data_IF_943614659294
#
_entry.id   IF_943614659294
#
_cell.length_a   1.000
_cell.length_b   1.000
_cell.length_c   1.000
_cell.angle_alpha   90.00
_cell.angle_beta   90.00
_cell.angle_gamma   90.00
#
_symmetry.space_group_name_H-M   'P 1'
#
loop_
_entity.id
_entity.type
_entity.pdbx_description
1 polymer ?
#
# COMPACT_ATOMS: atom_id res chain seq x y z
N UNK A 1 22.06 -0.17 -0.52
CA UNK A 1 21.17 -1.09 -0.66
C UNK A 1 21.44 -2.07 0.39
N UNK A 2 21.26 -2.49 1.83
CA UNK A 2 22.03 -3.66 2.08
C UNK A 2 20.54 -4.88 2.51
N UNK A 3 21.05 -6.19 2.55
CA UNK A 3 19.91 -7.00 2.83
C UNK A 3 20.40 -8.36 3.03
N UNK A 4 20.45 -8.32 4.68
CA UNK A 4 21.22 -9.87 5.24
C UNK A 4 20.11 -10.99 5.86
N UNK A 5 19.70 -12.04 5.21
CA UNK A 5 18.92 -13.14 5.51
C UNK A 5 19.20 -14.23 5.68
N UNK A 6 18.99 -14.97 6.72
CA UNK A 6 19.57 -16.62 6.83
C UNK A 6 19.41 -17.34 5.81
N UNK A 7 18.76 -17.15 4.89
CA UNK A 7 18.24 -18.00 3.80
C UNK A 7 20.04 -18.05 2.58
N UNK A 8 20.52 -16.84 2.73
CA UNK A 8 21.48 -16.54 2.04
C UNK A 8 20.68 -16.11 0.32
N UNK A 9 20.12 -15.89 0.47
CA UNK A 9 19.03 -15.25 -1.21
C UNK A 9 17.80 -14.48 -0.89
N UNK A 10 17.58 -13.60 -1.60
CA UNK A 10 16.27 -12.69 -1.85
C UNK A 10 15.15 -13.39 -1.56
N UNK A 11 13.96 -13.22 -0.96
CA UNK A 11 13.15 -13.50 -1.15
C UNK A 11 12.06 -12.99 -2.30
N UNK A 12 11.49 -13.43 -2.81
CA UNK A 12 11.15 -13.30 -4.15
C UNK A 12 10.90 -11.73 -4.68
N UNK A 13 10.00 -10.78 -3.68
CA UNK A 13 9.61 -9.65 -3.83
C UNK A 13 11.11 -8.83 -3.90
N UNK A 14 11.83 -8.80 -2.31
CA UNK A 14 13.03 -8.58 -1.99
C UNK A 14 13.95 -8.40 -3.76
N UNK A 15 14.05 -9.76 -4.47
CA UNK A 15 15.05 -9.63 -5.07
C UNK A 15 14.00 -8.59 -6.48
N UNK A 16 13.26 -8.63 -6.65
CA UNK A 16 12.57 -8.03 -8.00
C UNK A 16 13.14 -6.39 -7.30
N UNK A 17 12.99 -6.01 -6.21
CA UNK A 17 13.08 -4.93 -5.65
C UNK A 17 14.07 -3.83 -6.04
N UNK A 18 15.32 -4.97 -5.67
CA UNK A 18 16.61 -4.81 -5.89
C UNK A 18 16.68 -4.48 -7.31
N UNK A 19 16.30 -5.10 -7.59
CA UNK A 19 16.66 -5.18 -9.95
C UNK A 19 16.03 -4.47 -10.19
N UNK A 20 14.95 -3.45 -9.90
CA UNK A 20 14.02 -2.74 -10.08
C UNK A 20 15.06 -1.09 -9.33
N UNK A 21 15.30 -1.33 -8.80
CA UNK A 21 16.50 0.06 -8.35
C UNK A 21 17.84 0.01 -8.62
N UNK A 22 17.97 -1.30 -9.31
CA UNK A 22 19.52 -1.14 -10.07
C UNK A 22 19.08 -0.45 -11.30
N UNK A 23 18.21 -1.03 -12.13
CA UNK A 23 17.74 -0.48 -13.09
C UNK A 23 17.34 1.09 -12.98
N UNK A 24 16.96 1.47 -11.99
CA UNK A 24 16.63 3.17 -12.09
C UNK A 24 17.85 4.11 -11.59
N UNK A 25 18.65 3.47 -10.84
CA UNK A 25 19.84 4.32 -10.50
C UNK A 25 20.61 4.38 -11.58
N UNK A 26 21.19 3.33 -12.40
CA UNK A 26 21.89 3.08 -13.55
C UNK A 26 21.74 3.79 -14.33
N UNK A 27 19.79 4.05 -14.68
CA UNK A 27 19.18 4.69 -15.61
C UNK A 27 19.22 6.76 -15.35
N UNK A 28 19.43 6.60 -14.24
CA UNK A 28 19.71 8.10 -13.26
C UNK A 28 20.97 8.58 -13.85
N UNK A 29 22.01 7.75 -14.24
CA UNK A 29 23.44 8.13 -14.37
C UNK A 29 24.39 7.76 -13.38
N UNK A 30 23.81 7.06 -12.54
CA UNK A 30 25.07 5.69 -11.78
C UNK A 30 25.40 4.84 -12.40
N UNK A 31 26.98 4.91 -11.70
CA UNK A 31 27.67 3.79 -12.17
C UNK A 31 27.70 2.62 -11.75
N UNK A 32 27.77 1.92 -12.58
CA UNK A 32 27.75 0.07 -11.63
C UNK A 32 28.64 -0.07 -9.98
N UNK A 33 29.85 0.67 -10.40
CA UNK A 33 30.99 0.45 -9.12
C UNK A 33 30.37 1.93 -8.10
N UNK A 34 29.35 2.67 -8.17
CA UNK A 34 29.09 3.75 -7.52
C UNK A 34 28.03 3.03 -6.98
N UNK A 35 26.93 1.78 -6.78
CA UNK A 35 26.02 1.08 -6.14
C UNK A 35 26.93 0.08 -5.62
N UNK A 36 26.87 0.56 -4.02
CA UNK A 36 26.72 -0.76 -2.94
C UNK A 36 25.70 -1.59 -2.09
N UNK A 37 25.86 -2.96 -2.59
CA UNK A 37 24.75 -3.82 -2.48
C UNK A 37 25.66 -4.64 -1.51
N UNK A 38 25.27 -4.47 -0.24
CA UNK A 38 25.95 -5.54 0.99
C UNK A 38 24.34 -6.67 1.14
N UNK A 39 25.10 -7.88 0.89
CA UNK A 39 24.74 -8.94 1.32
C UNK A 39 25.70 -10.06 2.02
N UNK A 40 25.02 -10.86 2.78
CA UNK A 40 25.33 -12.21 3.25
C UNK A 40 25.30 -13.30 2.49
N UNK A 41 25.40 -13.15 1.02
CA UNK A 41 25.06 -14.17 -0.15
C UNK A 41 26.15 -13.56 -1.51
N UNK A 42 26.26 -13.85 -2.15
CA UNK A 42 27.27 -13.39 -3.46
C UNK A 42 25.98 -13.27 -4.42
N UNK A 43 25.88 -11.94 -5.26
CA UNK A 43 24.63 -11.31 -6.31
C UNK A 43 25.32 -10.82 -7.05
N UNK A 44 24.82 -10.84 -8.69
CA UNK A 44 25.61 -9.56 -9.29
C UNK A 44 24.51 -9.61 -10.27
N UNK A 45 24.25 -8.22 -10.37
CA UNK A 45 23.11 -7.37 -11.60
C UNK A 45 23.75 -6.76 -12.33
N UNK A 46 23.58 -6.73 -13.52
CA UNK A 46 24.37 -6.22 -14.74
C UNK A 46 25.72 -4.83 -13.56
N UNK A 47 26.18 -5.92 -13.97
CA UNK A 47 27.68 -5.64 -12.97
C UNK A 47 27.85 -4.98 -11.41
N UNK A 48 26.64 -4.49 -11.10
CA UNK A 48 26.35 -4.51 -9.18
C UNK A 48 26.47 -6.08 -9.01
N UNK A 49 27.80 -5.97 -8.03
CA UNK A 49 28.15 -6.97 -7.71
C UNK A 49 28.06 -6.79 -5.96
N UNK A 50 27.50 -7.69 -5.00
CA UNK A 50 26.97 -7.95 -3.65
C UNK A 50 28.81 -7.69 -3.24
N UNK A 51 28.94 -6.90 -1.99
CA UNK A 51 29.89 -6.96 -1.30
C UNK A 51 29.15 -7.83 -0.12
N UNK A 52 30.27 -9.22 -0.13
CA UNK A 52 29.84 -9.97 0.95
C UNK A 52 30.00 -9.44 2.50
N UNK A 53 28.93 -9.18 3.20
CA UNK A 53 29.07 -9.27 4.61
C UNK A 53 28.92 -10.37 5.55
N UNK A 54 29.09 -10.33 7.18
CA UNK A 54 29.06 -11.32 7.93
C UNK A 54 27.56 -11.86 8.07
N UNK A 55 27.26 -12.98 8.30
CA UNK A 55 25.74 -13.41 8.46
C UNK A 55 25.61 -13.15 10.04
N UNK A 56 26.84 -12.24 10.91
CA UNK A 56 26.30 -12.33 12.25
C UNK A 56 25.53 -10.67 12.20
N UNK A 57 25.63 -9.90 11.39
CA UNK A 57 24.69 -8.61 10.87
C UNK A 57 22.99 -9.10 11.05
N UNK A 58 22.38 -10.38 11.30
CA UNK A 58 21.36 -10.94 11.15
C UNK A 58 21.34 -10.96 12.71
N UNK A 59 20.19 -10.42 13.36
CA UNK A 59 19.45 -10.44 15.34
C UNK A 59 18.15 -10.58 14.58
N UNK A 60 17.63 -11.61 14.67
CA UNK A 60 15.94 -11.74 14.94
C UNK A 60 15.20 -11.54 16.06
N UNK A 61 16.02 -11.13 17.02
CA UNK A 61 15.78 -10.61 18.42
C UNK A 61 15.44 -8.74 18.54
N UNK A 62 16.09 -8.59 17.67
CA UNK A 62 15.78 -7.04 17.34
C UNK A 62 15.19 -6.29 15.92
N UNK A 63 15.50 -7.02 14.90
CA UNK A 63 14.93 -6.81 13.29
C UNK A 63 14.88 -8.08 12.92
N UNK A 64 13.40 -8.31 12.56
CA UNK A 64 13.09 -9.90 11.46
C UNK A 64 14.04 -9.72 10.06
N UNK A 65 13.94 -8.12 9.34
CA UNK A 65 14.52 -8.12 8.66
C UNK A 65 16.06 -7.29 8.75
N UNK A 66 17.10 -8.07 8.95
CA UNK A 66 18.42 -7.39 9.77
C UNK A 66 18.60 -5.82 9.98
N UNK A 67 19.65 -5.79 11.10
CA UNK A 67 19.48 -4.16 11.06
C UNK A 67 20.69 -3.59 10.38
N UNK A 68 20.53 -2.98 9.34
CA UNK A 68 21.33 -1.91 8.55
C UNK A 68 21.95 -1.44 8.84
N UNK A 69 22.23 -1.01 10.48
CA UNK A 69 22.94 0.24 11.27
C UNK A 69 24.53 -1.27 11.25
N UNK A 70 23.88 -2.51 11.64
CA UNK A 70 25.02 -3.52 11.81
C UNK A 70 26.37 -3.68 10.51
N UNK A 71 24.85 -3.81 9.08
CA UNK A 71 25.80 -4.04 7.96
C UNK A 71 26.96 -2.53 7.73
N UNK A 72 26.42 -1.35 7.95
CA UNK A 72 27.14 0.06 7.85
C UNK A 72 28.43 0.14 8.72
N UNK A 73 28.07 -0.60 10.55
CA UNK A 73 29.14 -0.78 10.96
C UNK A 73 30.16 -1.69 10.91
N UNK A 74 30.03 -2.60 10.41
CA UNK A 74 30.88 -3.71 9.58
C UNK A 74 32.04 -2.75 7.90
N UNK A 75 30.85 -2.22 7.42
CA UNK A 75 31.61 -1.67 6.25
C UNK A 75 32.99 -0.48 6.79
N UNK A 76 32.39 0.24 7.91
CA UNK A 76 33.49 1.08 8.32
C UNK A 76 34.76 0.35 9.07
N UNK A 77 34.10 -0.84 9.85
CA UNK A 77 35.35 -1.73 10.45
C UNK A 77 36.45 -2.37 9.41
N UNK A 78 35.82 -2.81 7.65
CA UNK A 78 36.27 -3.17 6.87
C UNK A 78 37.02 -2.09 6.16
N UNK A 79 36.81 -0.55 6.39
CA UNK A 79 37.31 0.20 5.70
C UNK A 79 36.97 0.66 4.31
N UNK A 80 35.36 0.16 4.24
CA UNK A 80 34.95 0.34 2.63
C UNK A 80 33.76 1.27 2.39
N UNK A 81 33.89 2.06 3.87
CA UNK A 81 33.61 3.52 3.61
C UNK A 81 34.69 4.78 3.68
N UNK A 82 34.69 5.53 2.34
CA UNK A 82 35.95 6.23 1.55
C UNK A 82 35.91 7.65 2.61
N UNK A 83 37.38 8.25 2.93
CA UNK A 83 37.01 9.60 3.09
C UNK A 83 36.41 10.63 2.52
N UNK A 84 36.33 11.57 3.05
CA UNK A 84 35.36 12.68 1.72
C UNK A 84 34.43 12.28 1.01
N UNK A 85 33.57 10.67 1.22
CA UNK A 85 32.98 10.76 0.03
C UNK A 85 31.52 10.56 0.94
N UNK A 86 30.17 10.90 0.11
CA UNK A 86 29.01 11.13 0.79
C UNK A 86 28.32 9.53 0.20
N UNK A 87 27.55 8.73 1.27
CA UNK A 87 27.36 7.65 1.27
C UNK A 87 25.43 7.72 1.09
N UNK A 88 24.72 7.39 0.27
CA UNK A 88 23.64 7.26 0.75
C UNK A 88 22.89 5.86 0.90
N UNK A 89 22.05 5.75 1.81
CA UNK A 89 21.56 4.82 2.44
C UNK A 89 20.02 4.64 1.95
N UNK A 90 19.39 3.59 1.47
CA UNK A 90 17.95 3.70 1.68
C UNK A 90 17.53 2.22 1.31
N UNK A 91 16.30 2.29 1.86
CA UNK A 91 15.46 1.10 1.68
C UNK A 91 15.10 0.43 0.47
N UNK A 92 15.17 -0.91 0.10
CA UNK A 92 14.59 -1.50 -1.51
C UNK A 92 13.34 -1.35 -2.12
N UNK A 93 12.56 -0.57 -0.95
CA UNK A 93 11.21 -0.54 -1.51
C UNK A 93 10.78 1.35 -1.90
N UNK A 94 12.10 1.95 -1.76
CA UNK A 94 12.36 3.39 -1.75
C UNK A 94 13.48 3.80 -3.16
N UNK A 95 12.22 4.15 -4.46
CA UNK A 95 12.87 4.86 -5.16
C UNK A 95 13.25 6.08 -5.80
N UNK A 96 14.45 6.24 -6.17
CA UNK A 96 15.12 7.78 -6.52
C UNK A 96 14.18 7.81 -7.93
N UNK A 97 13.38 9.31 -7.91
CA UNK A 97 12.82 9.73 -8.61
C UNK A 97 13.24 10.60 -9.70
N UNK A 98 14.38 11.32 -9.15
CA UNK A 98 14.94 12.73 -9.73
C UNK A 98 16.69 13.09 -8.86
N UNK A 99 17.47 13.10 -9.69
CA UNK A 99 19.19 13.05 -9.45
C UNK A 99 18.93 13.77 -8.18
N UNK A 100 20.12 13.21 -6.70
CA UNK A 100 19.80 13.86 -5.15
C UNK A 100 22.00 13.90 -5.81
N UNK A 101 21.58 15.66 -5.24
CA UNK A 101 23.20 16.05 -5.62
C UNK A 101 23.81 16.28 -4.10
N UNK A 102 25.29 16.15 -4.04
CA UNK A 102 25.79 16.65 -2.32
C UNK A 102 25.33 17.97 -2.15
N UNK A 103 25.45 18.90 -3.07
CA UNK A 103 25.24 20.39 -3.32
C UNK A 103 23.54 20.91 -2.66
N UNK A 104 22.67 19.72 -3.52
CA UNK A 104 21.36 20.46 -2.57
C UNK A 104 21.26 19.53 -1.17
N UNK A 105 21.76 18.50 -1.22
CA UNK A 105 21.74 18.05 0.77
C UNK A 105 22.29 19.19 1.45
N UNK A 106 23.35 19.61 1.23
CA UNK A 106 24.30 20.84 1.68
C UNK A 106 24.49 20.43 3.27
N UNK A 107 25.10 19.46 3.46
CA UNK A 107 25.56 18.75 4.59
C UNK A 107 26.15 19.86 5.70
N UNK A 108 26.90 20.77 4.52
CA UNK A 108 28.22 21.17 5.71
C UNK A 108 28.81 20.59 6.66
N UNK A 109 29.47 21.08 8.10
CA UNK A 109 30.15 20.03 8.87
C UNK A 109 29.31 19.13 9.04
N UNK A 110 28.46 18.43 8.89
CA UNK A 110 27.62 17.82 9.71
C UNK A 110 27.38 16.51 9.16
N UNK A 111 27.95 15.61 10.20
CA UNK A 111 28.47 14.10 9.55
C UNK A 111 26.98 13.03 8.74
N UNK A 112 25.88 13.30 9.02
CA UNK A 112 24.88 12.64 8.68
C UNK A 112 23.30 13.65 8.30
N UNK A 113 22.78 13.34 7.48
CA UNK A 113 21.94 13.87 6.88
C UNK A 113 20.41 12.72 7.54
N UNK A 114 19.13 13.06 8.01
CA UNK A 114 18.19 12.38 8.31
C UNK A 114 16.86 12.90 7.96
N UNK A 115 15.92 12.11 7.47
CA UNK A 115 14.77 12.54 7.18
C UNK A 115 13.75 12.40 8.32
N UNK A 116 12.87 13.25 8.86
CA UNK A 116 11.82 13.53 9.82
C UNK A 116 10.67 13.84 9.24
N UNK A 117 9.82 12.40 9.61
CA UNK A 117 8.50 12.89 9.14
C UNK A 117 7.71 14.08 9.89
N UNK A 118 6.29 14.46 9.15
CA UNK A 118 5.65 15.47 9.68
C UNK A 118 5.02 15.20 11.07
N UNK A 119 5.11 16.24 12.09
CA UNK A 119 4.27 16.20 13.53
C UNK A 119 5.65 15.64 14.46
N UNK A 120 6.78 15.67 14.21
CA UNK A 120 8.28 15.35 14.97
C UNK A 120 7.94 14.21 15.71
N UNK A 121 7.38 13.24 14.67
CA UNK A 121 7.21 11.79 15.37
C UNK A 121 7.85 11.27 15.29
N UNK A 122 8.68 10.86 14.24
CA UNK A 122 9.61 9.94 13.85
C UNK A 122 10.71 10.47 12.93
N UNK A 123 11.74 9.66 13.14
CA UNK A 123 12.61 10.17 12.63
C UNK A 123 13.06 8.72 11.68
N UNK A 124 13.18 8.81 9.88
CA UNK A 124 13.13 7.85 9.37
C UNK A 124 14.20 7.13 9.16
N UNK A 125 14.56 5.57 9.68
CA UNK A 125 15.42 4.94 8.96
C UNK A 125 15.57 4.55 7.57
N UNK A 126 14.68 4.10 6.76
CA UNK A 126 14.60 3.99 5.19
C UNK A 126 15.15 4.96 4.41
N UNK A 127 16.06 6.33 4.71
CA UNK A 127 16.39 7.20 3.68
C UNK A 127 17.39 7.83 4.90
N UNK A 128 18.94 8.02 4.42
CA UNK A 128 20.03 8.94 5.41
C UNK A 128 21.25 8.59 4.15
N UNK A 129 21.49 9.83 4.51
CA UNK A 129 22.55 10.13 4.07
C UNK A 129 24.10 10.47 5.11
N UNK A 130 25.16 10.03 4.85
CA UNK A 130 26.60 10.10 5.28
C UNK A 130 27.77 9.98 5.16
N UNK A 131 28.53 10.59 6.03
CA UNK A 131 30.06 10.87 5.69
C UNK A 131 30.98 9.67 5.95
N UNK A 132 32.35 9.73 6.52
CA UNK A 132 33.25 8.78 7.10
C UNK A 132 33.40 8.66 8.22
N UNK A 133 33.49 10.13 8.59
CA UNK A 133 32.64 11.22 10.36
C UNK A 133 31.73 10.04 10.76
N UNK A 134 30.83 9.77 9.96
CA UNK A 134 29.52 9.44 10.81
C UNK A 134 29.70 7.81 11.79
N UNK A 135 31.33 7.30 11.80
CA UNK A 135 31.46 5.82 11.95
C UNK A 135 30.90 5.70 13.86
N UNK A 136 30.98 6.52 14.27
CA UNK A 136 30.93 6.41 16.07
C UNK A 136 29.61 6.98 16.23
N UNK A 137 28.73 7.57 15.34
CA UNK A 137 27.29 8.25 15.48
C UNK A 137 26.81 6.24 15.19
N UNK A 138 27.03 6.04 13.96
CA UNK A 138 26.44 4.27 13.75
C UNK A 138 26.99 3.52 15.05
N UNK A 139 28.14 3.37 15.65
CA UNK A 139 28.36 2.45 16.56
C UNK A 139 27.44 2.84 17.88
N UNK A 140 26.51 4.34 18.02
CA UNK A 140 26.23 4.50 19.24
C UNK A 140 24.72 4.36 18.78
N UNK A 141 23.91 4.34 17.29
CA UNK A 141 22.91 3.35 17.26
C UNK A 141 22.48 1.64 17.85
N UNK A 142 23.78 1.63 17.29
CA UNK A 142 23.85 -0.32 17.51
C UNK A 142 23.91 -0.11 18.74
N UNK A 143 24.81 0.34 19.62
CA UNK A 143 24.56 0.14 21.42
C UNK A 143 23.41 0.42 21.63
N UNK A 144 22.62 1.57 21.37
CA UNK A 144 21.41 1.46 21.93
C UNK A 144 19.85 0.48 21.71
N UNK A 145 20.53 0.21 19.95
CA UNK A 145 19.39 -0.73 19.55
C UNK A 145 19.81 -2.19 20.08
N UNK A 146 20.73 -2.94 20.88
CA UNK A 146 21.43 -4.05 21.20
C UNK A 146 20.92 -3.89 23.00
N UNK A 147 20.78 -2.71 23.45
CA UNK A 147 20.70 -2.64 24.87
C UNK A 147 19.38 -2.57 25.06
N UNK A 148 18.62 -1.52 24.43
CA UNK A 148 17.05 -1.76 24.54
C UNK A 148 16.15 -2.61 23.68
N UNK A 149 16.68 -3.55 22.80
CA UNK A 149 16.46 -4.23 22.40
C UNK A 149 14.98 -3.83 21.08
N UNK A 150 15.83 -2.96 20.19
CA UNK A 150 15.02 -2.11 19.37
C UNK A 150 15.11 -1.84 17.73
N UNK A 151 14.87 -1.43 17.04
CA UNK A 151 14.84 -1.05 15.51
C UNK A 151 15.65 -0.26 15.75
N UNK A 152 16.74 -0.15 14.55
CA UNK A 152 17.82 1.35 14.08
C UNK A 152 16.58 2.49 14.16
N UNK A 153 15.33 2.56 13.56
CA UNK A 153 14.51 3.91 13.73
C UNK A 153 14.24 4.36 14.82
N UNK A 154 13.79 3.38 15.84
CA UNK A 154 13.55 4.33 17.06
C UNK A 154 14.98 4.26 17.86
N UNK A 155 15.98 3.80 17.64
CA UNK A 155 17.17 4.32 18.56
C UNK A 155 18.07 5.40 17.68
N UNK A 156 17.62 5.54 16.31
CA UNK A 156 18.08 6.93 15.71
C UNK A 156 17.33 8.05 16.37
N UNK A 157 15.75 7.80 16.55
CA UNK A 157 14.75 8.86 16.62
C UNK A 157 15.67 8.94 17.98
N UNK A 158 15.49 7.76 19.20
CA UNK A 158 16.01 8.32 20.71
C UNK A 158 17.67 9.11 20.82
N UNK A 159 18.11 8.62 20.02
CA UNK A 159 19.53 9.83 19.89
C UNK A 159 19.56 11.39 19.29
N UNK A 160 17.87 11.56 18.44
CA UNK A 160 18.47 12.41 17.91
C UNK A 160 17.41 13.52 18.58
N UNK A 161 16.19 13.32 19.57
CA UNK A 161 15.55 13.79 20.70
C UNK A 161 15.89 14.12 21.58
N UNK A 162 17.44 14.16 22.12
CA UNK A 162 18.27 14.46 23.09
C UNK A 162 17.76 13.13 24.35
N UNK A 163 18.23 12.02 24.21
CA UNK A 163 17.82 10.93 25.18
C UNK A 163 16.73 10.15 25.49
N UNK A 164 15.49 10.86 24.50
CA UNK A 164 14.36 10.68 25.22
C UNK A 164 13.79 8.73 24.35
N UNK A 165 14.01 7.94 25.00
CA UNK A 165 13.49 6.56 25.15
C UNK A 165 11.55 6.40 25.05
N UNK A 166 11.09 5.87 24.19
CA UNK A 166 10.07 5.30 24.23
C UNK A 166 9.88 4.77 25.29
N UNK A 167 8.98 4.67 26.44
CA UNK A 167 9.53 3.77 27.55
C UNK A 167 8.27 2.48 27.72
N UNK A 168 7.84 2.24 26.80
CA UNK A 168 6.82 1.09 26.18
C UNK A 168 6.76 -0.11 25.04
N UNK A 169 6.85 -1.41 25.63
CA UNK A 169 7.23 -2.29 24.71
C UNK A 169 6.41 -2.60 23.54
N UNK A 170 5.30 -0.96 23.14
CA UNK A 170 4.74 -0.76 21.98
C UNK A 170 4.85 0.61 20.99
N UNK A 171 4.69 0.46 20.39
CA UNK A 171 5.24 1.71 19.73
C UNK A 171 3.49 3.03 19.80
N UNK A 172 2.68 2.64 19.95
CA UNK A 172 1.45 2.68 20.42
C UNK A 172 1.04 3.13 21.94
N UNK A 173 1.75 2.30 22.93
CA UNK A 173 1.44 2.61 24.09
C UNK A 173 2.68 3.79 24.67
N UNK A 174 3.52 4.31 23.32
CA UNK A 174 5.09 4.98 23.38
C UNK A 174 4.42 6.93 23.97
N UNK A 175 2.79 6.88 23.35
CA UNK A 175 2.70 8.52 23.25
C UNK A 175 2.76 9.47 24.88
N UNK A 176 3.28 7.97 25.68
CA UNK A 176 2.84 9.17 26.84
C UNK A 176 4.31 9.22 28.14
N UNK A 177 5.09 8.11 27.63
CA UNK A 177 5.88 8.15 28.60
C UNK A 177 7.54 7.92 27.89
N UNK A 178 8.76 9.36 28.04
CA UNK A 178 9.95 9.10 27.47
C UNK A 178 10.66 8.72 28.74
N UNK A 179 11.61 7.86 28.73
CA UNK A 179 12.87 7.47 29.77
C UNK A 179 13.67 8.63 29.08
N UNK A 180 15.02 9.04 29.88
CA UNK A 180 15.88 8.94 29.66
C UNK A 180 17.13 8.00 29.64
N UNK A 181 18.02 8.31 28.68
CA UNK A 181 18.72 7.04 27.91
C UNK A 181 20.09 7.61 28.44
N UNK A 182 20.45 8.57 29.05
CA UNK A 182 21.81 9.20 29.42
C UNK A 182 22.70 8.03 28.82
N UNK A 183 22.72 8.37 27.76
CA UNK A 183 23.76 7.96 27.05
C UNK A 183 25.12 8.90 26.75
N UNK A 184 26.71 8.03 27.07
CA UNK A 184 27.67 9.24 26.74
C UNK A 184 27.62 9.48 25.19
N UNK A 185 28.00 10.06 25.27
CA UNK A 185 28.04 10.79 23.36
C UNK A 185 27.26 11.39 22.61
N UNK A 186 25.82 10.88 23.28
CA UNK A 186 24.60 11.54 22.48
C UNK A 186 24.29 12.79 22.84
N UNK A 187 24.66 13.68 23.23
CA UNK A 187 24.56 15.17 23.13
C UNK A 187 25.22 15.95 22.26
N UNK A 188 25.99 15.17 21.56
CA UNK A 188 26.81 15.35 20.41
C UNK A 188 25.87 14.78 19.34
N UNK A 189 25.47 14.11 19.06
CA UNK A 189 24.53 13.91 18.07
C UNK A 189 23.60 14.22 17.28
N UNK A 190 22.92 15.31 17.65
CA UNK A 190 22.38 16.35 17.24
C UNK A 190 22.41 17.71 16.56
N UNK A 191 24.00 17.96 17.24
CA UNK A 191 25.06 19.08 16.66
C UNK A 191 25.53 18.21 14.91
N UNK A 192 25.79 17.22 15.39
CA UNK A 192 26.63 16.25 13.97
C UNK A 192 25.54 15.86 13.01
N UNK A 193 24.14 15.97 13.03
CA UNK A 193 23.34 15.74 12.00
C UNK A 193 22.26 16.42 11.48
N UNK A 194 21.89 16.77 10.21
CA UNK A 194 20.98 17.76 9.63
C UNK A 194 20.11 17.21 9.06
N UNK A 195 18.81 17.53 9.90
CA UNK A 195 17.26 17.42 9.34
C UNK A 195 17.09 17.47 7.53
N UNK A 196 16.76 16.95 6.65
CA UNK A 196 16.48 17.18 5.57
C UNK A 196 14.96 17.48 5.38
N UNK A 197 14.69 17.42 4.32
CA UNK A 197 12.84 17.57 3.86
C UNK A 197 12.39 16.49 3.25
N UNK A 198 11.40 16.39 3.58
CA UNK A 198 10.80 14.84 3.25
C UNK A 198 11.17 14.20 1.79
N UNK A 199 11.18 15.47 0.83
CA UNK A 199 11.32 15.04 -0.53
C UNK A 199 12.80 13.86 -0.84
N UNK A 200 13.33 13.58 0.12
CA UNK A 200 14.12 12.31 0.57
C UNK A 200 14.01 11.29 1.13
N UNK A 201 12.56 10.75 1.09
CA UNK A 201 11.49 10.06 1.92
C UNK A 201 10.56 10.19 1.89
N UNK A 202 10.30 10.04 0.75
CA UNK A 202 8.06 10.81 0.41
C UNK A 202 7.49 9.56 0.86
N UNK A 203 6.91 8.79 1.37
CA UNK A 203 6.13 8.22 1.68
C UNK A 203 4.73 8.26 1.41
N UNK A 204 4.37 7.22 0.40
CA UNK A 204 2.71 7.39 -0.52
C UNK A 204 1.95 7.44 0.68
N UNK A 205 1.91 6.57 1.90
CA UNK A 205 0.66 6.38 2.46
C UNK A 205 -0.05 7.42 3.09
N UNK A 206 0.88 8.67 3.43
CA UNK A 206 0.56 9.97 3.83
C UNK A 206 0.62 11.23 2.65
N UNK A 207 -0.05 10.51 1.43
CA UNK A 207 0.35 11.43 0.45
C UNK A 207 -0.59 13.07 1.24
N UNK A 208 -1.58 13.07 1.60
CA UNK A 208 -1.91 14.05 2.34
C UNK A 208 -1.43 15.46 2.53
N UNK A 209 -0.56 14.63 3.82
CA UNK A 209 0.01 15.09 4.97
C UNK A 209 1.86 15.45 4.39
N UNK A 210 2.59 14.63 3.99
CA UNK A 210 3.69 14.99 3.09
C UNK A 210 3.25 15.74 1.91
N UNK A 211 2.49 15.43 0.90
CA UNK A 211 2.83 16.49 -0.37
C UNK A 211 2.89 17.73 0.01
N UNK A 212 1.79 18.74 0.74
CA UNK A 212 2.33 20.08 1.02
C UNK A 212 3.33 20.39 1.78
N UNK A 213 4.14 19.57 2.54
CA UNK A 213 5.62 19.72 2.84
C UNK A 213 6.43 19.24 2.58
N UNK A 214 6.90 18.48 1.43
CA UNK A 214 7.80 18.66 0.49
C UNK A 214 8.10 19.37 -0.27
N UNK A 215 9.95 19.33 -0.13
CA UNK A 215 10.30 20.39 -1.46
C UNK A 215 9.90 19.45 -2.87
N UNK A 216 9.49 20.32 -3.97
CA UNK A 216 9.44 19.84 -5.12
C UNK A 216 10.11 20.22 -6.17
N UNK A 217 11.18 19.25 -7.08
CA UNK A 217 9.92 17.98 -7.39
C UNK A 217 10.35 16.88 -6.15
N UNK A 218 9.56 15.95 -6.03
CA UNK A 218 9.95 14.75 -4.72
C UNK A 218 11.19 14.15 -5.77
N UNK A 219 11.76 14.22 -4.59
CA UNK A 219 13.92 13.44 -5.04
C UNK A 219 13.10 11.67 -5.16
N UNK A 220 12.37 11.45 -4.28
CA UNK A 220 12.34 10.06 -3.61
C UNK A 220 10.88 9.51 -3.13
N UNK A 221 10.67 8.44 -3.58
CA UNK A 221 9.21 7.96 -2.95
C UNK A 221 9.61 6.71 -2.34
N UNK A 222 8.80 6.17 -1.65
CA UNK A 222 8.89 5.77 -0.66
C UNK A 222 7.70 4.38 -0.48
N UNK A 223 7.48 3.02 -1.06
CA UNK A 223 6.63 2.40 -1.05
C UNK A 223 6.64 1.35 -1.47
N UNK A 224 6.03 0.02 -0.85
CA UNK A 224 6.31 -1.19 -1.25
C UNK A 224 4.89 -1.00 -2.70
N UNK A 225 5.91 -1.92 -3.66
CA UNK A 225 5.61 -2.47 -4.90
C UNK A 225 3.72 -2.88 -4.96
N UNK A 226 4.18 -4.29 -4.15
CA UNK A 226 3.06 -5.45 -4.33
C UNK A 226 1.80 -4.25 -2.98
N UNK A 227 1.88 -3.37 -2.41
CA UNK A 227 0.63 -2.63 -2.22
C UNK A 227 0.08 -1.98 -4.12
N UNK A 228 -0.77 -2.80 -4.17
CA UNK A 228 -1.14 -2.40 -5.58
C UNK A 228 -1.98 -1.17 -5.46
N UNK A 229 -2.57 -0.34 -4.43
CA UNK A 229 -2.81 0.92 -4.26
C UNK A 229 -2.11 2.13 -4.18
N UNK A 230 -0.72 1.87 -3.51
CA UNK A 230 0.11 2.79 -3.85
C UNK A 230 0.61 2.58 -5.01
N UNK A 231 1.21 1.52 -5.81
CA UNK A 231 1.45 1.11 -7.12
C UNK A 231 0.57 2.36 -7.89
N UNK A 232 -0.41 2.32 -8.27
CA UNK A 232 -1.09 2.69 -8.44
C UNK A 232 -1.51 4.38 -8.66
N UNK A 233 -1.16 4.39 -7.52
CA UNK A 233 -1.18 5.79 -6.85
C UNK A 233 -0.09 6.68 -7.69
N UNK A 234 1.04 5.75 -7.40
CA UNK A 234 2.71 6.52 -7.91
C UNK A 234 2.35 6.48 -9.47
N UNK A 235 2.13 5.18 -9.85
CA UNK A 235 2.34 5.59 -11.48
C UNK A 235 1.47 6.48 -12.08
N UNK A 236 0.20 6.22 -11.77
CA UNK A 236 -1.13 6.59 -12.72
C UNK A 236 -2.27 7.75 -12.08
N UNK A 237 -1.41 8.09 -10.57
CA UNK A 237 -1.67 9.02 -10.20
C UNK A 237 -3.42 9.04 -9.69
N UNK A 238 -3.58 7.39 -9.38
CA UNK A 238 -5.42 7.12 -8.53
C UNK A 238 -4.77 7.66 -7.34
N UNK A 239 -4.89 8.89 -7.13
CA UNK A 239 -4.93 9.63 -5.68
C UNK A 239 -5.25 10.90 -5.48
N UNK A 240 -5.35 11.29 -4.28
CA UNK A 240 -5.79 12.94 -3.90
C UNK A 240 -5.49 13.93 -4.82
N UNK A 241 -4.58 14.14 -5.64
CA UNK A 241 -3.80 14.78 -6.45
C UNK A 241 -4.30 14.58 -8.32
N UNK A 242 -5.01 13.20 -8.60
CA UNK A 242 -5.02 13.07 -10.02
C UNK A 242 -4.11 13.20 -10.76
N UNK A 243 -2.72 12.85 -10.37
CA UNK A 243 -1.52 13.05 -10.78
C UNK A 243 -0.50 12.02 -10.91
N UNK A 244 0.11 11.12 -11.59
CA UNK A 244 0.83 10.57 -11.20
C UNK A 244 2.77 10.88 -10.75
N UNK A 245 3.06 10.31 -9.56
CA UNK A 245 4.46 11.15 -8.84
C UNK A 245 5.61 10.47 -9.20
N UNK A 246 5.28 8.97 -9.78
CA UNK A 246 6.58 8.28 -10.24
C UNK A 246 6.69 9.16 -11.94
N UNK A 247 8.20 9.35 -12.24
CA UNK A 247 8.14 9.24 -13.61
C UNK A 247 8.04 8.39 -14.67
N UNK A 248 8.22 9.07 -16.00
CA UNK A 248 7.48 7.79 -17.15
C UNK A 248 8.53 7.16 -17.20
N UNK A 249 9.95 7.36 -17.04
CA UNK A 249 11.27 6.29 -16.58
C UNK A 249 11.11 5.25 -16.02
N UNK A 250 10.93 5.67 -14.65
CA UNK A 250 10.76 4.98 -13.54
C UNK A 250 9.39 3.79 -13.85
N UNK A 251 8.35 3.92 -14.87
CA UNK A 251 7.35 3.34 -14.63
C UNK A 251 7.78 2.70 -16.13
N UNK A 252 8.65 2.96 -16.92
CA UNK A 252 8.70 1.85 -17.86
C UNK A 252 10.10 0.95 -17.52
N UNK A 253 10.79 0.93 -16.35
CA UNK A 253 11.42 -0.02 -15.33
C UNK A 253 10.68 -1.13 -14.83
N UNK A 254 9.42 -0.44 -14.09
CA UNK A 254 8.75 -1.19 -13.51
C UNK A 254 7.88 -2.20 -14.43
N UNK A 255 7.33 -1.87 -15.54
CA UNK A 255 6.77 -2.61 -16.64
C UNK A 255 7.37 -3.36 -17.08
N UNK A 256 9.39 -3.16 -17.26
CA UNK A 256 9.91 -4.08 -17.95
C UNK A 256 10.08 -5.69 -16.99
N UNK A 257 9.74 -4.93 -15.83
CA UNK A 257 10.10 -6.37 -14.85
C UNK A 257 8.90 -6.64 -14.21
N UNK A 258 7.78 -6.42 -15.43
CA UNK A 258 6.29 -7.23 -15.03
C UNK A 258 5.67 -6.75 -14.10
N UNK A 259 5.98 -5.61 -13.20
CA UNK A 259 5.70 -4.59 -12.17
C UNK A 259 4.78 -3.92 -12.83
N UNK A 260 3.02 -3.75 -12.74
CA UNK A 260 2.48 -3.15 -13.60
C UNK A 260 1.04 -2.93 -12.43
N UNK A 261 0.90 -1.29 -12.37
CA UNK A 261 -0.27 -1.47 -11.55
C UNK A 261 -1.48 -1.62 -11.78
N UNK A 262 -2.63 -1.71 -11.37
CA UNK A 262 -4.06 -2.04 -11.47
C UNK A 262 -4.61 -1.52 -12.11
N UNK A 263 -4.61 -0.79 -12.67
CA UNK A 263 -5.65 0.71 -13.56
C UNK A 263 -6.52 -0.82 -14.17
N UNK A 264 -7.63 -0.46 -13.85
CA UNK A 264 -8.61 -2.22 -13.51
C UNK A 264 -8.62 -2.58 -14.65
N UNK A 265 -8.16 -3.94 -14.83
CA UNK A 265 -8.74 -4.79 -16.07
C UNK A 265 -9.73 -5.01 -16.56
N UNK A 266 -10.72 -5.36 -15.21
CA UNK A 266 -11.71 -5.72 -15.02
C UNK A 266 -12.62 -5.18 -14.04
N UNK A 267 -13.78 -4.35 -14.78
CA UNK A 267 -15.21 -4.83 -13.76
C UNK A 267 -15.76 -6.14 -13.64
N UNK A 268 -16.71 -6.65 -12.64
CA UNK A 268 -17.39 -7.11 -12.62
C UNK A 268 -18.96 -6.79 -12.78
N UNK A 269 -19.73 -7.39 -13.39
CA UNK A 269 -20.83 -7.23 -13.06
C UNK A 269 -21.80 -8.63 -12.21
N UNK A 270 -22.31 -8.75 -11.18
CA UNK A 270 -22.43 -9.38 -10.50
C UNK A 270 -24.27 -9.36 -9.68
N UNK A 271 -24.81 -10.38 -10.35
CA UNK A 271 -26.50 -10.72 -10.07
C UNK A 271 -25.93 -11.84 -9.31
N UNK A 272 -27.28 -11.87 -8.04
CA UNK A 272 -27.30 -12.90 -7.26
C UNK A 272 -28.96 -12.96 -7.19
N UNK A 273 -29.29 -14.47 -7.41
CA UNK A 273 -30.53 -14.85 -7.52
C UNK A 273 -30.42 -16.41 -6.82
N UNK A 274 -31.43 -16.33 -5.53
CA UNK A 274 -31.76 -18.01 -4.80
C UNK A 274 -33.22 -17.79 -5.00
N UNK A 275 -33.89 -19.40 -5.35
CA UNK A 275 -34.81 -19.46 -5.30
C UNK A 275 -35.22 -21.24 -4.77
N UNK A 276 -36.47 -20.69 -3.42
CA UNK A 276 -36.82 -22.37 -2.65
C UNK A 276 -37.11 -23.60 -3.90
N UNK A 277 -37.33 -23.02 -5.31
CA UNK A 277 -38.01 -23.94 -6.25
C UNK A 277 -36.88 -24.14 -6.98
N UNK A 278 -35.57 -23.82 -6.59
CA UNK A 278 -34.43 -23.92 -7.84
C UNK A 278 -34.58 -23.82 -9.01
N UNK A 279 -34.97 -22.43 -9.55
CA UNK A 279 -35.28 -22.14 -10.57
C UNK A 279 -35.80 -20.36 -10.88
N UNK A 280 -36.01 -19.64 -12.02
CA UNK A 280 -36.66 -18.77 -11.76
C UNK A 280 -38.08 -18.30 -11.37
N UNK A 281 -38.65 -17.31 -10.59
CA UNK A 281 -40.03 -17.39 -10.75
C UNK A 281 -40.45 -16.37 -11.54
N UNK A 282 -41.76 -16.57 -12.09
CA UNK A 282 -42.82 -15.40 -12.82
C UNK A 282 -41.56 -14.95 -13.74
N UNK A 283 -41.79 -13.57 -13.85
CA UNK A 283 -41.41 -12.55 -14.57
C UNK A 283 -39.40 -12.57 -14.59
N UNK A 284 -39.24 -13.08 -12.97
CA UNK A 284 -37.75 -12.67 -12.93
C UNK A 284 -36.67 -13.16 -13.57
N UNK A 285 -36.67 -14.29 -14.93
CA UNK A 285 -36.03 -14.65 -15.93
C UNK A 285 -36.08 -13.90 -17.06
N UNK A 286 -36.90 -13.23 -17.47
CA UNK A 286 -36.90 -12.21 -18.35
C UNK A 286 -36.11 -11.19 -17.92
N UNK A 287 -36.11 -10.50 -16.74
CA UNK A 287 -35.50 -9.69 -15.97
C UNK A 287 -34.16 -9.54 -15.74
N UNK A 288 -33.48 -10.79 -15.84
CA UNK A 288 -32.15 -11.56 -15.52
C UNK A 288 -31.60 -11.98 -17.31
N UNK A 289 -32.45 -12.20 -18.18
CA UNK A 289 -32.02 -11.93 -19.00
C UNK A 289 -31.88 -10.56 -20.08
N UNK A 290 -33.12 -9.54 -19.65
CA UNK A 290 -33.07 -8.26 -19.89
C UNK A 290 -31.86 -7.71 -19.14
N UNK A 291 -31.13 -7.97 -17.82
CA UNK A 291 -30.28 -7.39 -17.44
C UNK A 291 -28.63 -7.77 -17.84
N UNK A 292 -28.55 -9.23 -18.44
CA UNK A 292 -27.69 -9.70 -19.25
C UNK A 292 -27.74 -8.93 -20.88
N UNK A 293 -28.61 -8.92 -21.29
CA UNK A 293 -28.59 -8.03 -22.85
C UNK A 293 -28.63 -6.56 -22.58
N UNK A 294 -28.76 -6.17 -21.59
CA UNK A 294 -28.26 -4.72 -21.11
C UNK A 294 -26.95 -4.51 -21.14
N UNK A 295 -26.23 -5.69 -20.35
CA UNK A 295 -24.59 -5.36 -19.99
C UNK A 295 -23.89 -5.87 -21.08
N UNK A 296 -24.24 -6.95 -22.10
CA UNK A 296 -23.94 -6.72 -23.45
C UNK A 296 -23.75 -5.99 -23.97
N UNK A 297 -24.87 -5.33 -24.43
CA UNK A 297 -25.11 -3.70 -25.37
C UNK A 297 -23.69 -2.58 -24.47
N UNK A 298 -23.52 -2.96 -23.17
CA UNK A 298 -22.66 -2.13 -23.05
C UNK A 298 -21.32 -2.69 -22.87
N UNK A 299 -20.80 -3.29 -23.37
CA UNK A 299 -19.70 -3.58 -23.97
C UNK A 299 -19.27 -4.54 -22.87
N UNK A 300 -20.09 -5.10 -21.97
CA UNK A 300 -19.71 -6.05 -21.09
C UNK A 300 -19.59 -7.11 -21.62
N UNK A 301 -18.08 -7.81 -21.46
CA UNK A 301 -17.61 -9.58 -21.89
C UNK A 301 -18.66 -10.29 -21.24
N UNK A 302 -19.20 -11.63 -21.77
CA UNK A 302 -19.45 -12.33 -21.02
C UNK A 302 -19.34 -12.89 -19.71
N UNK A 303 -17.38 -13.27 -19.56
CA UNK A 303 -17.12 -13.85 -18.46
C UNK A 303 -16.63 -12.70 -17.76
N UNK A 304 -17.03 -11.22 -17.67
CA UNK A 304 -16.96 -10.33 -16.66
C UNK A 304 -18.55 -10.45 -15.93
N UNK A 305 -19.75 -10.66 -16.47
CA UNK A 305 -21.09 -11.19 -15.86
C UNK A 305 -21.08 -12.27 -15.33
N UNK A 306 -21.64 -12.13 -13.73
CA UNK A 306 -21.38 -13.07 -12.77
C UNK A 306 -22.64 -13.35 -12.44
N UNK A 307 -23.23 -14.31 -12.38
CA UNK A 307 -24.68 -14.70 -12.05
C UNK A 307 -24.58 -15.85 -11.07
N UNK A 308 -24.88 -15.74 -9.75
CA UNK A 308 -25.32 -16.73 -8.68
C UNK A 308 -26.19 -17.07 -8.60
N UNK A 309 -26.52 -18.26 -8.52
CA UNK A 309 -27.51 -19.24 -8.19
C UNK A 309 -27.77 -20.08 -7.47
N UNK A 310 -28.77 -20.69 -7.04
CA UNK A 310 -28.97 -22.07 -6.57
C UNK A 310 -29.25 -23.24 -6.82
N UNK A 311 -29.25 -23.28 -8.38
CA UNK A 311 -29.61 -23.97 -9.64
C UNK A 311 -28.37 -23.64 -11.16
N UNK A 312 -28.24 -24.63 -11.37
CA UNK A 312 -27.50 -24.22 -13.20
C UNK A 312 -28.56 -23.80 -13.86
N UNK A 313 -27.78 -22.17 -14.27
CA UNK A 313 -29.01 -21.66 -15.66
C UNK A 313 -27.49 -21.14 -16.82
N UNK A 314 -28.02 -20.78 -18.02
CA UNK A 314 -27.06 -20.56 -18.74
C UNK A 314 -27.97 -19.55 -19.79
N UNK A 315 -27.58 -18.50 -20.02
CA UNK A 315 -28.11 -17.82 -21.09
C UNK A 315 -26.61 -16.94 -22.05
N UNK A 316 -26.52 -16.71 -23.23
CA UNK A 316 -25.75 -15.89 -23.44
C UNK A 316 -24.31 -16.53 -23.93
N UNK A 317 -23.92 -17.79 -23.01
CA UNK A 317 -22.92 -18.04 -22.58
C UNK A 317 -22.62 -18.11 -21.40
N UNK A 318 -23.13 -17.28 -20.88
CA UNK A 318 -23.34 -16.77 -19.24
C UNK A 318 -23.75 -18.03 -18.25
N UNK A 319 -22.78 -18.71 -18.00
CA UNK A 319 -22.86 -19.67 -17.20
C UNK A 319 -23.31 -19.11 -15.30
N UNK A 320 -24.55 -19.64 -14.71
CA UNK A 320 -24.67 -19.64 -13.27
C UNK A 320 -23.42 -20.30 -12.75
N UNK A 321 -22.60 -19.40 -11.44
CA UNK A 321 -21.99 -20.23 -10.55
C UNK A 321 -23.34 -20.69 -9.41
N UNK A 322 -23.10 -21.92 -9.59
CA UNK A 322 -24.24 -23.01 -8.18
C UNK A 322 -23.68 -22.68 -7.16
N UNK A 323 -24.26 -22.23 -5.79
CA UNK A 323 -24.18 -22.45 -4.49
C UNK A 323 -24.99 -22.75 -4.07
N UNK A 324 -24.69 -23.19 -2.58
CA UNK A 324 -26.17 -24.19 -1.92
C UNK A 324 -26.97 -22.88 -1.34
N UNK A 325 -27.78 -23.50 -1.00
CA UNK A 325 -28.86 -22.44 0.05
C UNK A 325 -28.91 -21.26 0.91
N UNK A 326 -28.09 -20.20 0.49
CA UNK A 326 -28.19 -19.09 1.34
C UNK A 326 -29.07 -18.37 1.59
N UNK A 327 -29.14 -17.24 2.32
CA UNK A 327 -30.41 -16.33 2.83
C UNK A 327 -30.10 -15.17 2.04
N UNK A 328 -29.04 -14.51 1.56
CA UNK A 328 -29.17 -13.37 1.47
C UNK A 328 -27.82 -12.82 0.47
N UNK A 329 -28.05 -11.92 0.01
CA UNK A 329 -26.69 -11.05 -1.12
C UNK A 329 -25.65 -10.63 0.04
N UNK A 330 -25.15 -10.26 0.72
CA UNK A 330 -24.02 -10.55 1.83
C UNK A 330 -23.31 -11.94 2.20
N UNK A 331 -24.35 -12.60 2.50
CA UNK A 331 -23.36 -14.41 2.58
C UNK A 331 -22.92 -14.45 1.59
N UNK A 332 -23.63 -14.28 0.15
CA UNK A 332 -23.04 -15.13 -1.02
C UNK A 332 -21.90 -14.76 -1.74
N UNK A 333 -21.50 -12.88 -1.40
CA UNK A 333 -20.55 -12.25 -1.23
C UNK A 333 -19.52 -12.78 -0.70
N UNK A 334 -19.36 -12.79 1.15
CA UNK A 334 -18.85 -12.98 1.87
C UNK A 334 -18.51 -14.69 1.54
N UNK A 335 -19.21 -15.81 0.70
CA UNK A 335 -18.57 -16.88 0.53
C UNK A 335 -17.46 -16.76 -0.73
N UNK A 336 -17.95 -15.86 -2.01
CA UNK A 336 -17.43 -15.88 -2.96
C UNK A 336 -15.48 -14.79 -2.76
N UNK A 337 -15.82 -13.71 -1.59
CA UNK A 337 -14.39 -13.84 -1.11
C UNK A 337 -13.79 -14.86 -0.26
N UNK A 338 -14.27 -15.79 0.42
CA UNK A 338 -13.89 -16.83 1.15
C UNK A 338 -13.25 -17.73 0.33
N UNK A 339 -13.79 -18.02 -0.67
CA UNK A 339 -13.98 -18.69 -1.94
C UNK A 339 -12.61 -18.27 -2.91
N UNK A 340 -12.27 -17.33 -2.87
CA UNK A 340 -11.39 -16.40 -3.97
C UNK A 340 -11.33 -16.54 -5.49
N UNK A 341 -12.88 -16.50 -5.47
CA UNK A 341 -13.79 -16.35 -6.77
C UNK A 341 -13.50 -14.69 -6.54
N UNK A 342 -13.47 -13.56 -5.68
CA UNK A 342 -13.39 -12.51 -6.02
C UNK A 342 -11.10 -12.54 -6.16
N UNK A 343 -10.84 -12.06 -7.15
CA UNK A 343 -9.52 -12.18 -6.87
C UNK A 343 -8.74 -10.97 -6.65
N UNK A 344 -7.83 -10.39 -6.46
CA UNK A 344 -6.97 -9.25 -6.05
C UNK A 344 -6.76 -8.30 -7.30
N UNK A 345 -7.00 -7.14 -7.32
CA UNK A 345 -7.27 -6.31 -8.25
C UNK A 345 -8.64 -6.04 -9.06
N UNK A 346 -9.36 -7.06 -8.90
CA UNK A 346 -10.93 -7.00 -9.59
C UNK A 346 -11.85 -6.22 -8.63
N UNK A 347 -12.43 -5.49 -9.77
CA UNK A 347 -13.77 -4.80 -8.70
C UNK A 347 -14.92 -5.40 -9.26
N UNK A 348 -15.91 -5.05 -8.30
CA UNK A 348 -16.94 -6.23 -8.17
C UNK A 348 -17.88 -4.64 -8.24
N UNK A 349 -18.88 -4.67 -9.02
CA UNK A 349 -20.39 -4.23 -8.82
C UNK A 349 -21.59 -5.37 -8.31
N UNK A 350 -22.28 -5.15 -7.49
CA UNK A 350 -23.55 -6.12 -7.22
C UNK A 350 -24.50 -4.91 -6.90
N UNK A 351 -25.45 -5.77 -7.64
CA UNK A 351 -26.82 -4.59 -7.85
C UNK A 351 -27.86 -5.12 -7.58
N UNK A 352 -29.17 -5.12 -7.60
CA UNK A 352 -30.37 -5.74 -7.49
C UNK A 352 -30.54 -5.71 -8.59
N UNK A 353 -31.40 -6.51 -9.09
CA UNK A 353 -32.26 -6.92 -10.73
C UNK A 353 -33.29 -5.95 -11.39
N UNK A 354 -33.61 -5.45 -10.74
CA UNK A 354 -34.15 -4.04 -11.07
C UNK A 354 -33.35 -2.58 -11.14
N UNK A 355 -31.87 -2.84 -10.93
CA UNK A 355 -31.00 -1.94 -11.00
C UNK A 355 -30.19 -1.87 -12.64
N UNK A 356 -30.61 -1.34 -13.56
CA UNK A 356 -30.05 -1.06 -15.11
C UNK A 356 -28.92 0.10 -14.90
N UNK A 357 -27.80 -0.48 -15.51
CA UNK A 357 -26.85 0.25 -16.17
C UNK A 357 -27.38 0.54 -17.60
N UNK A 358 -27.08 2.87 -17.60
CA UNK A 358 -27.45 3.64 -18.52
C UNK A 358 -26.51 3.64 -19.52
N UNK A 359 -25.52 3.44 -18.98
CA UNK A 359 -24.14 3.54 -20.10
C UNK A 359 -22.97 2.89 -19.54
N UNK A 360 -21.72 2.58 -19.96
CA UNK A 360 -21.03 2.06 -19.66
C UNK A 360 -20.12 3.04 -18.11
N UNK A 361 -19.71 2.51 -17.01
CA UNK A 361 -19.04 2.60 -16.11
C UNK A 361 -17.61 2.27 -16.13
N UNK A 362 -16.78 3.24 -15.93
CA UNK A 362 -15.06 2.80 -16.11
C UNK A 362 -15.01 2.69 -14.34
N UNK A 363 -14.73 1.60 -14.03
CA UNK A 363 -13.65 1.79 -12.52
C UNK A 363 -13.45 2.73 -11.72
N UNK A 364 -12.55 3.63 -12.89
CA UNK A 364 -11.56 5.20 -12.43
C UNK A 364 -13.15 6.06 -12.11
N UNK A 365 -14.28 5.65 -12.53
CA UNK A 365 -15.30 6.84 -12.54
C UNK A 365 -15.86 6.58 -10.74
N UNK A 366 -15.55 5.28 -10.20
CA UNK A 366 -15.86 4.79 -8.84
C UNK A 366 -14.53 4.70 -7.74
N UNK A 367 -14.79 6.26 -7.18
CA UNK A 367 -13.38 6.36 -6.82
C UNK A 367 -13.64 5.60 -5.20
N UNK A 368 -13.09 4.42 -4.81
CA UNK A 368 -13.08 4.10 -3.44
C UNK A 368 -12.49 4.47 -2.57
N UNK A 369 -11.43 5.27 -2.85
CA UNK A 369 -10.40 5.79 -1.86
C UNK A 369 -9.45 4.87 -1.34
N UNK A 370 -8.88 4.93 0.17
CA UNK A 370 -8.53 4.48 0.49
C UNK A 370 -9.29 3.39 1.35
N UNK A 371 -10.65 2.92 0.66
CA UNK A 371 -11.65 1.95 1.08
C UNK A 371 -11.58 0.84 0.43
N UNK A 372 -12.27 -0.18 0.58
CA UNK A 372 -12.66 -1.67 0.06
C UNK A 372 -13.93 -1.22 -0.30
N UNK A 373 -15.00 -0.60 -0.03
CA UNK A 373 -15.89 -0.86 -0.32
C UNK A 373 -16.93 0.45 -0.86
N UNK A 374 -17.48 0.78 -1.85
CA UNK A 374 -18.28 2.12 -2.38
C UNK A 374 -19.81 1.86 -1.94
N UNK A 375 -20.76 2.36 -0.98
CA UNK A 375 -21.95 1.83 -1.12
C UNK A 375 -22.73 3.45 -2.25
N UNK A 376 -23.96 2.86 -2.48
CA UNK A 376 -24.48 4.07 -3.20
C UNK A 376 -25.63 4.34 -2.60
N UNK A 377 -25.87 6.17 -2.30
CA UNK A 377 -27.22 6.86 -1.69
C UNK A 377 -28.31 6.49 -2.32
N UNK A 378 -29.29 5.91 -1.34
CA UNK A 378 -30.61 5.79 -1.75
C UNK A 378 -31.42 7.11 -2.41
N UNK A 379 -31.17 8.50 -2.34
CA UNK A 379 -31.31 9.38 -2.62
C UNK A 379 -32.07 10.28 -1.51
N UNK A 380 -32.34 9.54 -0.12
CA UNK A 380 -32.25 10.57 0.97
C UNK A 380 -31.37 10.34 1.97
N UNK A 381 -30.19 10.18 1.57
CA UNK A 381 -28.99 10.87 2.36
C UNK A 381 -28.82 8.96 2.94
N UNK A 382 -29.35 7.58 2.36
CA UNK A 382 -29.13 6.69 3.15
C UNK A 382 -28.23 5.45 2.70
N UNK A 383 -27.32 4.67 3.24
CA UNK A 383 -26.98 3.93 2.01
C UNK A 383 -27.58 2.49 1.69
N UNK A 384 -27.45 2.48 0.40
CA UNK A 384 -28.43 1.24 -0.39
C UNK A 384 -27.75 0.24 -0.56
N UNK A 385 -27.75 -0.93 0.34
CA UNK A 385 -27.28 -2.04 -0.40
C UNK A 385 -28.01 -2.89 -1.43
N UNK A 386 -29.00 -2.39 -2.72
CA UNK A 386 -29.47 -2.60 -4.01
C UNK A 386 -28.28 -2.23 -4.46
N UNK A 387 -27.54 -1.57 -4.70
CA UNK A 387 -26.50 -1.00 -5.50
C UNK A 387 -24.79 -1.35 -5.29
N UNK A 388 -23.88 -1.25 -5.34
CA UNK A 388 -22.32 -1.36 -4.33
C UNK A 388 -21.39 -1.74 -5.16
N UNK A 389 -20.44 -1.43 -4.70
CA UNK A 389 -19.36 -2.06 -5.04
C UNK A 389 -18.16 -2.54 -4.14
N UNK A 390 -17.34 -3.37 -4.50
CA UNK A 390 -16.54 -4.11 -3.22
C UNK A 390 -15.05 -4.48 -4.18
N UNK A 391 -14.52 -5.54 -3.31
CA UNK A 391 -12.98 -5.54 -3.73
C UNK A 391 -12.60 -6.82 -2.64
N UNK A 392 -11.68 -7.41 -3.30
CA UNK A 392 -10.98 -8.64 -2.05
C UNK A 392 -11.01 -8.32 -0.81
N UNK A 393 -10.66 -7.25 -0.37
CA UNK A 393 -10.33 -6.75 1.00
C UNK A 393 -11.72 -6.40 1.94
N UNK A 394 -12.94 -6.12 1.60
CA UNK A 394 -14.13 -5.85 1.73
C UNK A 394 -14.76 -7.14 2.23
N UNK A 395 -14.27 -8.46 2.46
CA UNK A 395 -14.62 -9.91 3.67
C UNK A 395 -15.26 -9.17 5.21
N UNK A 396 -14.22 -8.31 5.60
CA UNK A 396 -15.14 -8.04 7.30
C UNK A 396 -16.09 -7.28 7.35
N UNK A 397 -16.49 -6.41 5.73
CA UNK A 397 -17.77 -5.54 5.64
C UNK A 397 -19.04 -6.42 5.79
N UNK A 398 -18.95 -7.42 4.93
CA UNK A 398 -20.01 -8.32 4.40
C UNK A 398 -20.00 -9.64 5.63
N UNK A 399 -19.23 -10.20 6.49
CA UNK A 399 -18.90 -10.89 7.34
C UNK A 399 -19.61 -10.36 8.44
N UNK A 400 -19.74 -8.81 8.85
CA UNK A 400 -20.55 -8.31 9.44
C UNK A 400 -21.63 -7.95 9.64
N UNK A 401 -22.50 -8.02 8.66
CA UNK A 401 -23.34 -7.44 7.96
C UNK A 401 -24.22 -8.42 8.10
N UNK A 402 -23.53 -10.08 7.24
CA UNK A 402 -24.02 -11.14 7.70
C UNK A 402 -24.40 -11.46 9.27
N UNK A 403 -23.17 -11.49 9.84
CA UNK A 403 -23.62 -11.77 11.57
C UNK A 403 -24.50 -11.18 12.36
N UNK A 404 -24.43 -9.81 11.99
CA UNK A 404 -25.56 -8.62 12.53
C UNK A 404 -26.89 -9.03 12.07
N UNK A 405 -27.21 -9.19 11.07
CA UNK A 405 -28.62 -9.47 10.10
C UNK A 405 -28.83 -10.73 10.27
N UNK A 406 -28.29 -11.81 10.58
CA UNK A 406 -28.74 -13.09 11.90
C UNK A 406 -29.25 -12.83 13.20
N UNK A 407 -28.05 -11.90 13.70
CA UNK A 407 -28.23 -11.96 15.12
C UNK A 407 -29.69 -10.68 15.66
N UNK A 408 -30.13 -10.27 14.36
CA UNK A 408 -31.34 -9.09 14.69
C UNK A 408 -32.25 -9.53 13.99
N UNK A 409 -32.20 -11.18 13.60
CA UNK A 409 -33.43 -11.35 12.82
C UNK A 409 -33.76 -10.52 11.65
N UNK A 410 -33.33 -9.25 11.04
CA UNK A 410 -33.52 -8.39 10.07
C UNK A 410 -33.36 -8.94 8.36
N UNK A 411 -33.31 -7.67 7.83
CA UNK A 411 -32.59 -7.43 6.51
C UNK A 411 -31.07 -6.82 6.51
N UNK A 412 -30.35 -7.08 5.50
CA UNK A 412 -28.74 -6.58 5.16
C UNK A 412 -28.67 -5.27 5.61
N UNK A 413 -29.91 -4.58 4.94
CA UNK A 413 -29.91 -3.06 5.31
C UNK A 413 -29.97 -2.59 6.14
N UNK A 414 -31.06 -3.16 6.74
CA UNK A 414 -31.11 -2.90 8.50
C UNK A 414 -29.76 -3.11 9.65
N UNK A 415 -29.47 -4.22 8.98
CA UNK A 415 -28.16 -5.11 9.85
C UNK A 415 -26.77 -3.71 9.35
N UNK A 416 -26.77 -3.72 8.20
CA UNK A 416 -25.75 -2.52 7.98
C UNK A 416 -25.94 -1.50 8.37
N UNK A 417 -26.95 -0.98 8.14
CA UNK A 417 -27.37 0.52 9.09
C UNK A 417 -27.14 0.75 10.18
N UNK A 418 -27.28 -0.43 11.24
CA UNK A 418 -26.88 -0.72 12.59
C UNK A 418 -25.53 -0.67 12.80
N UNK A 419 -24.57 -1.68 12.14
CA UNK A 419 -23.38 -1.29 12.22
C UNK A 419 -22.82 0.26 11.91
N UNK A 420 -23.55 0.95 10.91
CA UNK A 420 -22.73 2.02 10.29
C UNK A 420 -22.89 2.73 11.29
N UNK A 421 -24.51 3.06 12.45
CA UNK A 421 -24.77 4.13 13.40
C UNK A 421 -24.43 3.94 14.30
N UNK A 422 -23.71 2.52 14.58
CA UNK A 422 -22.91 1.91 16.37
C UNK A 422 -21.11 2.20 15.69
N UNK A 423 -20.89 2.37 14.38
CA UNK A 423 -19.75 2.56 13.55
C UNK A 423 -18.69 1.42 14.55
N UNK A 424 -19.09 -0.10 14.36
CA UNK A 424 -19.26 -1.23 15.06
C UNK A 424 -17.45 -1.54 14.30
N UNK A 425 -16.85 -1.90 15.12
CA UNK A 425 -15.19 -2.30 14.28
C UNK A 425 -14.67 -0.82 13.45
N UNK A 426 -15.69 0.44 13.78
CA UNK A 426 -14.48 1.36 12.96
C UNK A 426 -15.27 1.03 11.06
N UNK A 427 -16.34 0.19 10.98
CA UNK A 427 -16.60 0.17 9.70
C UNK A 427 -16.87 1.66 8.88
N UNK A 428 -17.18 2.13 9.44
CA UNK A 428 -17.28 3.92 8.72
C UNK A 428 -15.94 4.24 7.94
N UNK A 429 -14.89 3.71 8.28
CA UNK A 429 -13.47 3.75 7.51
C UNK A 429 -13.26 3.02 6.51
N UNK A 430 -14.05 1.72 6.55
CA UNK A 430 -13.88 1.05 5.56
C UNK A 430 -14.47 0.81 4.26
N UNK A 431 -15.67 1.59 4.23
CA UNK A 431 -15.97 2.43 2.56
C UNK A 431 -16.77 3.67 2.78
N UNK A 432 -16.81 3.72 1.48
CA UNK A 432 -16.86 5.44 1.23
C UNK A 432 -18.37 5.35 0.60
N UNK A 433 -19.16 6.31 0.97
CA UNK A 433 -20.61 6.70 0.64
C UNK A 433 -20.09 7.75 -0.39
N UNK A 434 -20.78 6.30 -1.67
CA UNK A 434 -20.80 7.12 -3.29
C UNK A 434 -22.08 8.02 -3.73
N UNK A 435 -21.74 9.48 -3.30
CA UNK A 435 -22.85 10.15 -3.36
C UNK A 435 -23.54 10.51 -4.67
N UNK A 436 -24.87 11.03 -4.72
CA UNK A 436 -25.40 11.35 -6.16
C UNK A 436 -24.73 12.50 -6.73
N UNK A 437 -24.23 13.59 -5.59
CA UNK A 437 -24.04 15.02 -6.25
C UNK A 437 -22.37 14.49 -6.72
N UNK A 438 -21.54 14.01 -6.46
CA UNK A 438 -20.39 13.23 -7.14
C UNK A 438 -20.63 12.66 -8.14
N UNK A 439 -21.56 11.70 -8.47
CA UNK A 439 -22.18 11.09 -9.39
C UNK A 439 -22.17 12.18 -10.47
N UNK A 440 -23.66 12.75 -10.67
CA UNK A 440 -24.35 14.05 -11.29
C UNK A 440 -22.87 14.68 -11.92
N UNK A 441 -22.23 15.00 -11.60
CA UNK A 441 -20.60 15.68 -12.47
C UNK A 441 -20.55 14.66 -13.15
N UNK A 442 -20.79 13.67 -13.11
CA UNK A 442 -20.33 12.84 -14.27
C UNK A 442 -20.88 12.39 -15.01
N UNK A 443 -22.22 12.30 -14.73
CA UNK A 443 -23.23 12.73 -15.46
C UNK A 443 -23.59 13.74 -16.35
N UNK A 444 -23.17 14.93 -16.08
CA UNK A 444 -23.89 16.12 -16.47
C UNK A 444 -22.47 16.68 -17.50
N UNK A 445 -21.24 15.82 -17.04
CA UNK A 445 -20.50 15.91 -18.50
C UNK A 445 -20.42 15.34 -19.65
N UNK A 446 -21.67 14.40 -19.63
CA UNK A 446 -21.66 13.75 -20.60
C UNK A 446 -23.10 14.11 -21.17
N UNK A 447 -23.79 15.11 -20.74
CA UNK A 447 -24.73 15.67 -21.52
C UNK A 447 -26.49 14.75 -21.29
N UNK A 448 -26.34 13.94 -20.58
CA UNK A 448 -27.25 13.00 -19.67
C UNK A 448 -27.97 14.33 -18.82
N UNK A 449 -29.24 14.46 -19.43
CA UNK A 449 -30.50 15.07 -18.88
C UNK A 449 -31.14 14.70 -17.96
#
# INVERSE_FOLDING_TARGET
MLFVHPSKDFIPEHKMSVKIEIDNNLSLGWKAEDIILATNFTYEYKGVKSLLVSNDNYNADISPCAPIINVIVELFDRKLIEKNELYWYHDTDLYQMYEVTESELNLGECDMGIVEWPNGAKISASSFFFKDSAKDLFGLIREVMYKYKVDEEVAMSALYTNNLFWATGSQWDAQKKFAPLNHPGAENFQKRVKKLNITYDFEMNYLNQHYPLATKPIKVAHFHFMKERLLDSAMYGKNSMNKPLMPERLIKIFHKHEVKGINPKKMKNLMVYQSPEKKFLDKTEHLIEAQIDNSLELDWKPEDIVLITNFPYEYKKIKSIVLDDKANKSDVIFHLLMQGVVREGEFWWSHDLDVFQLRPIDSSEINLEDTTAGFTDDGCGKLDTGSFFFRKDSEKIFEWIRNRACKLKTGETAAFMSLVAENFHSINTKYVKLDYEKMEKIFNRHGIK
#
